data_IF_400841156939
#
_entry.id   IF_400841156939
#
_cell.length_a   1.000
_cell.length_b   1.000
_cell.length_c   1.000
_cell.angle_alpha   90.00
_cell.angle_beta   90.00
_cell.angle_gamma   90.00
#
_symmetry.space_group_name_H-M   'P 1'
#
loop_
_entity.id
_entity.type
_entity.pdbx_description
1 polymer ?
#
# COMPACT_ATOMS: atom_id res chain seq x y z
N UNK A 1 9.50 23.61 33.54
CA UNK A 1 9.08 21.91 32.51
C UNK A 1 7.66 21.20 31.98
N UNK A 2 7.39 21.46 30.67
CA UNK A 2 6.45 20.95 30.29
C UNK A 2 6.52 19.38 30.10
N UNK A 3 5.45 18.59 30.39
CA UNK A 3 5.32 17.02 30.18
C UNK A 3 4.93 17.74 28.89
N UNK A 4 5.58 16.86 28.11
CA UNK A 4 5.28 16.65 26.70
C UNK A 4 4.55 15.11 26.84
N UNK A 5 2.74 15.25 27.00
CA UNK A 5 2.36 13.74 26.72
C UNK A 5 2.85 12.80 25.67
N UNK A 6 3.12 11.95 26.18
CA UNK A 6 3.43 10.79 25.32
C UNK A 6 1.98 10.50 25.05
N UNK A 7 1.94 10.78 23.61
CA UNK A 7 1.00 10.22 22.83
C UNK A 7 0.97 8.55 22.31
N UNK A 8 0.34 7.65 22.56
CA UNK A 8 0.39 6.79 22.54
C UNK A 8 0.64 5.71 21.17
N UNK A 9 1.90 5.04 20.75
CA UNK A 9 1.99 5.25 19.25
C UNK A 9 0.84 4.53 18.55
N UNK A 10 0.36 5.04 17.44
CA UNK A 10 -0.97 4.48 16.57
C UNK A 10 -0.61 2.93 16.60
N UNK A 11 -1.96 2.20 15.76
CA UNK A 11 -1.88 1.22 15.52
C UNK A 11 -1.75 1.15 13.88
N UNK A 12 -1.19 0.98 12.90
CA UNK A 12 -0.94 0.85 11.20
C UNK A 12 -1.75 0.02 10.53
N UNK A 13 -2.38 -0.02 9.88
CA UNK A 13 -3.81 -0.83 8.87
C UNK A 13 -3.28 -0.76 7.79
N UNK A 14 -2.82 -1.61 6.97
CA UNK A 14 -2.51 -1.34 5.47
C UNK A 14 -3.25 -2.31 4.36
N UNK A 15 -4.60 -1.77 4.03
CA UNK A 15 -5.30 -2.89 3.36
C UNK A 15 -5.13 -2.44 1.80
N UNK A 16 -4.37 -3.70 1.27
CA UNK A 16 -4.49 -3.50 -0.49
C UNK A 16 -5.26 -4.55 -0.92
N UNK A 17 -6.15 -3.55 -2.25
CA UNK A 17 -6.76 -4.42 -3.08
C UNK A 17 -5.97 -4.73 -4.06
N UNK A 18 -5.62 -6.28 -5.04
CA UNK A 18 -5.00 -6.45 -6.16
C UNK A 18 -6.01 -6.05 -7.09
N UNK A 19 -5.50 -5.59 -8.31
CA UNK A 19 -6.29 -4.90 -9.48
C UNK A 19 -7.80 -4.37 -9.40
N UNK A 20 -7.31 -3.30 -8.23
CA UNK A 20 -8.60 -2.77 -7.90
C UNK A 20 -8.67 -0.80 -9.14
N UNK A 21 -9.68 -1.57 -10.01
CA UNK A 21 -9.59 -0.25 -11.22
C UNK A 21 -10.11 0.52 -10.61
N UNK A 22 -9.31 2.17 -10.90
CA UNK A 22 -10.10 2.90 -10.41
C UNK A 22 -11.35 3.91 -11.21
N UNK A 23 -11.66 3.25 -12.65
CA UNK A 23 -12.69 3.46 -13.41
C UNK A 23 -13.77 2.61 -12.95
N UNK A 24 -13.61 1.53 -11.98
CA UNK A 24 -14.52 0.18 -11.62
C UNK A 24 -15.14 0.97 -10.35
N UNK A 25 -14.77 2.24 -10.11
CA UNK A 25 -15.32 2.83 -8.60
C UNK A 25 -16.42 3.95 -8.85
N UNK A 26 -16.55 4.59 -10.48
CA UNK A 26 -17.55 5.02 -10.55
C UNK A 26 -18.52 4.77 -10.63
N UNK A 27 -20.03 5.36 -10.84
CA UNK A 27 -21.37 5.13 -11.88
C UNK A 27 -21.10 4.84 -12.99
N UNK A 28 -21.14 3.50 -13.81
CA UNK A 28 -21.46 2.97 -14.81
C UNK A 28 -22.52 3.46 -15.03
N UNK A 29 -22.52 4.47 -16.45
CA UNK A 29 -23.52 5.32 -16.94
C UNK A 29 -24.80 4.38 -17.27
N UNK A 30 -24.58 2.84 -17.84
CA UNK A 30 -25.88 1.59 -17.89
C UNK A 30 -25.13 0.21 -16.83
N UNK A 31 -24.71 0.60 -16.02
CA UNK A 31 -24.25 -0.75 -15.03
C UNK A 31 -25.07 -0.93 -13.69
N UNK A 32 -24.64 -1.91 -12.56
CA UNK A 32 -25.47 -2.16 -11.26
C UNK A 32 -24.03 -0.93 -10.63
N UNK A 33 -24.85 -0.74 -9.98
CA UNK A 33 -24.82 0.56 -8.49
C UNK A 33 -23.93 -0.54 -7.55
N UNK A 34 -22.57 -0.29 -7.76
CA UNK A 34 -21.90 -1.37 -6.39
C UNK A 34 -21.76 -0.56 -5.24
N UNK A 35 -22.81 -1.01 -4.06
CA UNK A 35 -22.83 -0.49 -3.03
C UNK A 35 -21.26 -0.99 -2.12
N UNK A 36 -20.69 0.28 -1.64
CA UNK A 36 -19.59 0.24 -0.29
C UNK A 36 -19.86 1.02 0.37
N UNK A 37 -20.55 0.79 1.56
CA UNK A 37 -20.96 1.53 2.70
C UNK A 37 -19.02 1.81 2.95
N UNK A 38 -18.86 0.26 4.08
CA UNK A 38 -17.89 0.29 4.06
C UNK A 38 -16.50 1.51 3.63
N UNK A 39 -16.43 1.38 2.37
CA UNK A 39 -15.54 2.20 2.04
C UNK A 39 -15.48 3.57 1.69
N UNK A 40 -16.82 3.96 1.60
CA UNK A 40 -17.27 4.88 1.51
C UNK A 40 -16.75 5.69 2.61
N UNK A 41 -17.54 5.09 4.44
CA UNK A 41 -17.28 5.38 5.13
C UNK A 41 -15.77 6.18 5.57
N UNK A 42 -14.79 5.04 5.08
CA UNK A 42 -13.81 5.56 5.48
C UNK A 42 -12.97 6.62 4.60
N UNK A 43 -13.59 6.55 3.32
CA UNK A 43 -13.10 7.77 2.56
C UNK A 43 -13.69 9.31 2.95
N UNK A 44 -14.90 8.88 4.12
CA UNK A 44 -15.75 10.11 4.43
C UNK A 44 -14.91 10.78 5.82
N UNK A 45 -14.61 9.67 6.35
CA UNK A 45 -13.52 10.03 7.71
C UNK A 45 -12.50 10.47 7.81
N UNK A 46 -11.18 10.35 6.58
CA UNK A 46 -10.15 10.41 6.11
C UNK A 46 -10.17 11.15 5.27
N UNK A 47 -9.03 10.98 4.52
CA UNK A 47 -8.29 11.71 3.20
C UNK A 47 -8.32 10.67 1.93
N UNK A 48 -8.69 11.44 1.22
CA UNK A 48 -8.74 10.54 -0.35
C UNK A 48 -8.12 11.80 -1.46
N UNK A 49 -7.22 10.86 -1.73
CA UNK A 49 -6.48 10.96 -2.95
C UNK A 49 -6.90 10.62 -4.15
N UNK A 50 -7.68 11.56 -5.01
CA UNK A 50 -8.39 11.44 -6.44
C UNK A 50 -7.50 11.73 -7.66
N UNK A 51 -6.05 11.43 -7.73
CA UNK A 51 -4.89 11.44 -8.46
C UNK A 51 -3.49 10.68 -7.31
N UNK A 52 -3.94 9.52 -7.65
CA UNK A 52 -2.77 8.46 -6.99
C UNK A 52 -2.81 7.37 -8.17
N UNK A 53 -1.34 7.19 -8.32
CA UNK A 53 -1.05 6.33 -9.58
C UNK A 53 -0.02 5.31 -9.27
N UNK A 54 -0.21 3.96 -9.56
CA UNK A 54 0.40 3.13 -9.77
C UNK A 54 2.48 3.41 -10.22
N UNK A 55 3.01 3.33 -9.65
CA UNK A 55 4.56 3.28 -10.53
C UNK A 55 5.20 2.19 -11.64
N UNK A 56 4.04 1.26 -11.42
CA UNK A 56 3.71 0.17 -12.66
C UNK A 56 2.66 -0.93 -12.71
N UNK A 57 2.04 -1.04 -14.05
CA UNK A 57 1.22 -1.95 -14.12
C UNK A 57 1.32 -3.43 -13.84
N UNK A 58 1.69 -3.74 -12.83
CA UNK A 58 1.98 -5.16 -13.08
C UNK A 58 2.70 -5.10 -10.80
N UNK A 59 1.95 -6.56 -10.53
CA UNK A 59 2.00 -6.95 -9.39
C UNK A 59 3.29 -6.70 -8.66
N UNK A 60 4.16 -7.36 -9.17
CA UNK A 60 5.52 -7.58 -8.44
C UNK A 60 6.38 -6.31 -8.19
N UNK A 61 6.80 -5.89 -9.32
CA UNK A 61 6.71 -4.57 -9.24
C UNK A 61 6.05 -3.22 -8.72
N UNK A 62 4.63 -2.86 -8.63
CA UNK A 62 4.04 -2.16 -7.88
C UNK A 62 4.51 -2.27 -6.43
N UNK A 63 3.96 -3.61 -6.29
CA UNK A 63 4.47 -4.31 -4.61
C UNK A 63 5.72 -3.70 -4.09
N UNK A 64 7.30 -4.23 -4.73
CA UNK A 64 7.74 -3.47 -4.42
C UNK A 64 8.38 -2.20 -4.46
N UNK A 65 7.86 -1.17 -5.25
CA UNK A 65 7.45 0.28 -5.30
C UNK A 65 7.26 0.23 -3.82
N UNK A 66 6.04 0.11 -3.41
CA UNK A 66 5.39 0.15 -1.98
C UNK A 66 6.25 -0.26 -0.92
N UNK A 67 6.69 -1.20 -0.91
CA UNK A 67 7.50 -1.63 0.12
C UNK A 67 9.17 -0.61 0.23
N UNK A 68 9.65 -0.38 -1.27
CA UNK A 68 10.58 0.15 -0.88
C UNK A 68 10.86 1.91 -0.99
N UNK A 69 9.98 2.27 -1.62
CA UNK A 69 9.48 3.83 -1.91
C UNK A 69 10.06 4.10 -3.07
N UNK A 70 10.81 3.41 -3.98
CA UNK A 70 11.48 3.25 -5.43
C UNK A 70 10.94 3.07 -6.59
N UNK A 71 11.01 3.90 -7.60
CA UNK A 71 10.70 3.29 -8.61
C UNK A 71 11.20 2.11 -9.63
N UNK A 72 10.84 1.27 -10.18
CA UNK A 72 11.06 0.04 -10.45
C UNK A 72 12.84 0.01 -11.05
N UNK A 73 13.06 0.93 -12.04
CA UNK A 73 13.84 1.44 -12.35
C UNK A 73 15.39 1.25 -11.25
N UNK A 74 15.06 1.66 -9.97
CA UNK A 74 15.92 1.52 -9.21
C UNK A 74 16.15 0.73 -8.08
N UNK A 75 14.69 -0.42 -7.91
CA UNK A 75 14.90 -1.27 -7.31
C UNK A 75 14.92 -2.96 -7.87
N UNK A 76 14.93 -2.81 -9.11
CA UNK A 76 15.28 -3.73 -10.87
C UNK A 76 13.82 -4.66 -10.26
N UNK A 77 13.37 -4.82 -10.22
CA UNK A 77 12.02 -5.52 -10.06
C UNK A 77 11.29 -4.65 -11.26
N UNK A 78 11.31 -5.09 -12.10
CA UNK A 78 10.86 -4.91 -13.69
C UNK A 78 9.37 -5.80 -14.08
N UNK A 79 9.61 -7.14 -13.92
CA UNK A 79 8.58 -8.04 -14.46
C UNK A 79 8.33 -8.48 -13.19
N UNK A 80 7.01 -9.38 -13.64
CA UNK A 80 6.68 -10.70 -12.43
C UNK A 80 7.83 -11.60 -12.11
N UNK A 81 8.39 -11.89 -12.87
CA UNK A 81 8.72 -13.26 -13.02
C UNK A 81 10.73 -13.23 -12.77
N UNK A 82 10.77 -11.46 -12.68
CA UNK A 82 11.96 -10.98 -11.73
C UNK A 82 12.10 -11.38 -10.04
N UNK A 83 13.25 -11.65 -9.66
CA UNK A 83 13.56 -11.48 -8.12
C UNK A 83 14.83 -10.85 -7.53
N UNK A 84 14.64 -9.76 -8.00
CA UNK A 84 15.52 -8.76 -7.71
C UNK A 84 15.69 -8.57 -6.34
N UNK A 85 17.19 -8.67 -5.41
CA UNK A 85 17.32 -8.99 -4.21
C UNK A 85 16.93 -7.49 -3.42
N UNK A 86 16.63 -7.05 -2.35
CA UNK A 86 16.51 -6.00 -1.49
C UNK A 86 18.02 -5.68 -1.03
N UNK A 87 18.44 -4.52 -1.48
CA UNK A 87 19.53 -4.11 -1.09
C UNK A 87 19.04 -2.09 -1.03
N UNK A 88 18.10 -1.92 -0.27
CA UNK A 88 17.65 -0.41 0.45
C UNK A 88 16.34 -1.15 1.59
N UNK A 89 16.57 -0.28 2.87
CA UNK A 89 15.59 -0.31 3.57
C UNK A 89 14.37 -0.30 3.26
N UNK A 90 13.62 -1.02 3.74
CA UNK A 90 12.03 -1.17 3.75
C UNK A 90 11.28 -0.51 4.81
N UNK A 91 10.27 0.26 4.60
CA UNK A 91 9.68 0.86 5.47
C UNK A 91 9.42 0.22 6.88
N UNK A 92 8.78 -1.31 6.41
CA UNK A 92 8.34 -2.53 7.27
C UNK A 92 9.73 -2.75 8.54
N UNK A 93 11.32 -2.25 7.61
CA UNK A 93 12.71 -2.54 8.75
C UNK A 93 12.57 -0.95 9.62
N UNK A 94 12.11 0.05 8.85
CA UNK A 94 11.77 1.11 9.79
C UNK A 94 10.67 1.22 10.75
N UNK A 95 9.50 0.59 10.51
CA UNK A 95 8.57 0.25 11.46
C UNK A 95 9.05 -0.61 12.82
N UNK A 96 9.86 -1.53 12.53
CA UNK A 96 10.18 -2.81 13.33
C UNK A 96 11.35 -2.22 14.34
N UNK A 97 12.10 -0.79 13.56
CA UNK A 97 12.96 0.29 14.72
C UNK A 97 12.23 0.84 15.27
N UNK A 98 11.03 1.27 15.19
CA UNK A 98 10.04 2.09 15.98
C UNK A 98 9.48 1.21 17.16
N UNK A 99 9.66 0.16 16.98
CA UNK A 99 8.86 -1.27 17.99
C UNK A 99 7.72 -0.92 18.07
N UNK A 100 7.40 -1.58 16.38
CA UNK A 100 6.00 -2.08 15.98
C UNK A 100 6.35 -3.39 15.57
N UNK A 101 4.82 -4.06 16.13
CA UNK A 101 4.76 -5.40 15.84
C UNK A 101 4.37 -5.54 14.44
N UNK A 102 4.86 -6.51 13.30
CA UNK A 102 4.18 -6.28 12.40
C UNK A 102 3.58 -7.85 11.81
N UNK A 103 2.50 -7.64 11.28
CA UNK A 103 1.55 -9.02 11.01
C UNK A 103 1.48 -9.08 9.19
N UNK A 104 1.12 -10.46 8.98
CA UNK A 104 1.00 -9.78 7.17
C UNK A 104 0.09 -11.09 6.84
N UNK A 105 -0.69 -10.51 6.47
CA UNK A 105 -2.20 -12.00 5.92
C UNK A 105 -2.29 -11.27 4.22
N UNK A 106 -2.08 -12.25 3.18
CA UNK A 106 -2.42 -12.53 1.94
C UNK A 106 -1.47 -12.48 1.10
N UNK A 107 -2.07 -11.98 -0.34
CA UNK A 107 -0.91 -11.82 -1.35
C UNK A 107 0.71 -10.92 -1.35
N UNK A 108 2.00 -11.74 -0.89
CA UNK A 108 3.19 -11.17 -1.06
C UNK A 108 3.35 -10.38 -2.38
N UNK A 109 3.73 -11.44 -3.21
CA UNK A 109 4.29 -11.30 -4.63
C UNK A 109 5.11 -9.78 -4.58
N UNK A 110 6.11 -9.63 -4.00
CA UNK A 110 6.66 -8.37 -3.67
C UNK A 110 8.18 -8.84 -3.98
N UNK A 111 8.75 -10.13 -4.33
CA UNK A 111 10.06 -10.78 -4.65
C UNK A 111 9.74 -11.60 -3.46
N UNK A 112 11.41 -12.74 -2.85
CA UNK A 112 11.74 -13.60 -2.11
C UNK A 112 10.35 -13.26 -0.78
N UNK A 113 9.43 -14.16 -0.40
CA UNK A 113 8.92 -14.24 0.67
C UNK A 113 9.87 -15.37 1.88
#
# INVERSE_FOLDING_TARGET
MVNKKMTPKPNLVYILNDHHAYYGHGKKVNGPEIKRPNLNRLANEGVKFTRAYTACPLCGPARRTMLTGLFPHNHGEIKNETNHKYDRELYLERLKKEDYELFYFGKWHAGRG
#
